data_IF_061264907699
#
_entry.id   IF_061264907699
#
_cell.length_a   1.000
_cell.length_b   1.000
_cell.length_c   1.000
_cell.angle_alpha   90.00
_cell.angle_beta   90.00
_cell.angle_gamma   90.00
#
_symmetry.space_group_name_H-M   'P 1'
#
loop_
_entity.id
_entity.type
_entity.pdbx_description
1 polymer ?
#
# COMPACT_ATOMS: atom_id res chain seq x y z
N UNK A 1 15.13 -2.85 -22.78
CA UNK A 1 14.45 -3.37 -21.42
C UNK A 1 14.49 -1.58 -20.99
N UNK A 2 13.65 -1.38 -20.68
CA UNK A 2 14.04 0.34 -20.02
C UNK A 2 14.81 0.04 -19.09
N UNK A 3 15.52 1.35 -17.87
CA UNK A 3 16.41 1.51 -17.27
C UNK A 3 14.90 1.81 -16.20
N UNK A 4 13.76 2.22 -15.89
CA UNK A 4 13.32 2.32 -15.23
C UNK A 4 11.93 1.57 -15.04
N UNK A 5 12.29 0.34 -15.74
CA UNK A 5 11.24 -0.57 -15.29
C UNK A 5 10.93 -1.27 -13.85
N UNK A 6 12.38 -0.96 -12.98
CA UNK A 6 11.70 -1.39 -11.15
C UNK A 6 11.32 -0.86 -10.68
N UNK A 7 11.02 0.82 -11.33
CA UNK A 7 10.11 2.19 -10.60
C UNK A 7 8.51 1.13 -11.14
N UNK A 8 8.27 0.59 -12.47
CA UNK A 8 6.97 0.49 -12.40
C UNK A 8 6.69 -0.88 -11.94
N UNK A 9 7.72 -2.04 -11.96
CA UNK A 9 7.00 -3.34 -11.08
C UNK A 9 6.89 -2.53 -9.59
N UNK A 10 7.57 -1.86 -8.81
CA UNK A 10 7.29 -1.48 -7.43
C UNK A 10 6.20 -0.62 -7.41
N UNK A 11 5.82 0.15 -8.29
CA UNK A 11 4.76 0.32 -8.25
C UNK A 11 3.37 -0.56 -8.40
N UNK A 12 3.94 -1.98 -9.33
CA UNK A 12 2.16 -2.84 -9.33
C UNK A 12 2.41 -3.58 -7.64
N UNK A 13 4.28 -3.45 -7.43
CA UNK A 13 3.60 -4.73 -5.78
C UNK A 13 3.19 -3.81 -4.72
N UNK A 14 3.38 -2.17 -4.75
CA UNK A 14 3.03 -1.03 -3.78
C UNK A 14 1.91 -0.75 -4.03
N UNK A 15 0.62 -1.09 -4.88
CA UNK A 15 -0.46 -0.55 -5.06
C UNK A 15 -0.87 -1.91 -4.35
N UNK A 16 -0.68 -3.48 -4.43
CA UNK A 16 -1.02 -4.50 -4.07
C UNK A 16 -0.61 -4.58 -2.54
N UNK A 17 0.36 -4.04 -2.07
CA UNK A 17 0.41 -3.95 -0.31
C UNK A 17 -0.67 -3.01 0.05
N UNK A 18 -0.93 -2.32 -0.23
CA UNK A 18 -1.68 -0.83 0.05
C UNK A 18 -2.91 -1.43 0.62
N UNK A 19 -3.29 -2.35 -1.12
CA UNK A 19 -4.66 -2.66 -0.66
C UNK A 19 -4.99 -4.14 0.05
N UNK A 20 -4.30 -4.96 0.38
CA UNK A 20 -3.52 -5.94 1.15
C UNK A 20 -3.88 -5.65 2.61
N UNK A 21 -2.97 -3.96 2.78
CA UNK A 21 -3.41 -3.12 4.34
C UNK A 21 -4.84 -3.08 4.52
N UNK A 22 -5.42 -2.77 3.21
CA UNK A 22 -6.65 -1.65 3.81
C UNK A 22 -7.75 -2.66 4.10
N UNK A 23 -7.60 -4.46 3.55
CA UNK A 23 -8.40 -5.11 3.19
C UNK A 23 -8.47 -5.88 5.04
N UNK A 24 -7.50 -5.55 5.39
CA UNK A 24 -7.33 -6.08 6.94
C UNK A 24 -7.79 -5.11 8.07
N UNK A 25 -8.37 -4.44 7.53
CA UNK A 25 -9.16 -3.60 8.66
C UNK A 25 -10.56 -3.64 8.61
N UNK A 26 -11.00 -3.93 10.19
CA UNK A 26 -12.72 -4.31 10.42
C UNK A 26 -13.50 -3.61 10.03
N UNK A 27 -14.40 -3.45 9.71
CA UNK A 27 -15.70 -1.91 9.19
C UNK A 27 -15.70 -1.42 10.57
N UNK A 28 -15.75 -2.13 11.18
CA UNK A 28 -16.32 -1.40 12.77
C UNK A 28 -15.13 -0.78 13.48
N UNK A 29 -14.04 -0.78 12.70
CA UNK A 29 -12.92 -0.02 12.86
C UNK A 29 -12.31 1.06 12.00
N UNK A 30 -12.93 1.52 10.80
CA UNK A 30 -13.01 2.58 10.20
C UNK A 30 -13.07 3.79 10.51
N UNK A 31 -13.83 4.41 11.61
CA UNK A 31 -13.63 5.22 12.55
C UNK A 31 -12.82 5.22 13.84
N UNK A 32 -12.55 4.34 13.94
CA UNK A 32 -11.09 4.39 15.01
C UNK A 32 -10.33 5.32 15.11
N UNK A 33 -10.07 5.85 16.40
CA UNK A 33 -9.10 6.77 16.23
C UNK A 33 -8.00 6.46 17.80
N UNK A 34 -7.10 6.25 17.56
CA UNK A 34 -5.80 5.77 18.18
C UNK A 34 -5.58 7.39 19.24
N UNK A 35 -5.29 8.23 19.19
CA UNK A 35 -5.43 9.69 19.54
C UNK A 35 -5.87 10.83 19.07
N UNK A 36 -6.24 11.82 19.70
CA UNK A 36 -7.27 12.90 19.47
C UNK A 36 -6.65 13.63 17.81
N UNK A 37 -5.01 13.41 17.89
CA UNK A 37 -4.38 14.11 16.96
C UNK A 37 -4.14 12.97 15.62
N UNK A 38 -4.35 11.86 15.58
CA UNK A 38 -4.18 10.54 14.92
C UNK A 38 -5.54 10.16 14.29
N UNK A 39 -4.67 9.65 12.85
CA UNK A 39 -5.97 9.79 11.91
C UNK A 39 -6.58 8.48 12.52
N UNK A 40 -7.63 8.69 11.83
CA UNK A 40 -8.78 7.22 11.70
C UNK A 40 -8.06 5.97 10.70
N UNK A 41 -8.12 5.03 10.00
CA UNK A 41 -8.09 4.44 8.89
C UNK A 41 -8.82 5.20 7.78
N UNK A 42 -10.17 5.55 8.20
CA UNK A 42 -10.91 6.14 6.91
C UNK A 42 -9.76 7.25 6.43
N UNK A 43 -9.81 7.65 7.30
CA UNK A 43 -9.05 9.57 7.19
C UNK A 43 -7.49 9.26 6.27
N UNK A 44 -6.84 8.03 6.78
CA UNK A 44 -5.88 7.24 6.12
C UNK A 44 -5.99 6.77 4.87
N UNK A 45 -6.80 6.31 4.72
CA UNK A 45 -7.41 6.19 3.50
C UNK A 45 -7.74 6.94 2.03
N UNK A 46 -8.75 8.25 2.83
CA UNK A 46 -8.55 9.32 1.97
C UNK A 46 -7.08 10.05 2.03
N UNK A 47 -6.56 10.49 2.60
CA UNK A 47 -5.31 10.92 2.50
C UNK A 47 -4.10 10.20 1.77
N UNK A 48 -4.38 8.81 1.79
CA UNK A 48 -3.43 8.00 0.35
C UNK A 48 -4.14 8.63 -0.94
N UNK A 49 -5.03 8.67 -1.15
CA UNK A 49 -6.00 8.57 -2.19
C UNK A 49 -5.69 10.08 -2.88
N UNK A 50 -6.09 10.71 -1.98
CA UNK A 50 -5.90 12.47 -2.36
C UNK A 50 -4.31 13.08 -2.58
N UNK A 51 -3.72 12.56 -2.04
CA UNK A 51 -1.78 12.48 -1.89
C UNK A 51 -1.03 12.26 -3.01
N UNK A 52 -1.96 10.80 -3.54
CA UNK A 52 -1.51 9.86 -4.48
C UNK A 52 -1.80 10.87 -6.04
N UNK A 53 -3.34 11.06 -5.64
CA UNK A 53 -3.57 12.08 -6.85
C UNK A 53 -2.96 13.42 -7.31
N UNK A 54 -3.04 13.95 -6.33
CA UNK A 54 -1.77 15.01 -6.05
C UNK A 54 -0.19 15.18 -6.81
N UNK A 55 -0.12 14.14 -6.41
CA UNK A 55 1.66 13.75 -6.59
C UNK A 55 1.79 13.22 -8.26
N UNK A 56 0.87 12.09 -8.69
CA UNK A 56 0.69 11.44 -9.88
C UNK A 56 -0.08 12.92 -11.27
N UNK A 57 -0.60 13.75 -10.49
CA UNK A 57 -1.52 14.25 -11.33
C UNK A 57 -0.34 15.64 -11.72
N UNK A 58 -0.58 15.93 -10.41
CA UNK A 58 0.25 17.52 -10.48
C UNK A 58 1.38 17.72 -10.88
N UNK A 59 2.45 16.63 -10.26
CA UNK A 59 3.85 16.35 -10.15
C UNK A 59 4.32 15.58 -11.35
N UNK A 60 3.57 14.47 -11.66
CA UNK A 60 4.20 13.56 -12.83
C UNK A 60 3.25 14.08 -13.95
N UNK A 61 2.49 14.43 -14.27
CA UNK A 61 1.23 13.99 -15.46
C UNK A 61 0.45 13.56 -15.74
N UNK A 62 0.12 12.41 -14.84
CA UNK A 62 -0.70 11.21 -14.75
C UNK A 62 -1.74 11.53 -14.01
N UNK A 63 -2.73 11.35 -14.91
CA UNK A 63 -4.16 12.22 -14.38
C UNK A 63 -4.90 10.61 -14.63
N UNK A 64 -6.12 10.88 -13.73
CA UNK A 64 -7.25 9.42 -14.05
C UNK A 64 -8.75 10.30 -14.06
N UNK A 65 -9.18 9.20 -14.77
CA UNK A 65 -10.86 9.19 -15.26
C UNK A 65 -11.80 8.76 -13.95
N UNK A 66 -11.11 7.97 -13.25
CA UNK A 66 -11.82 7.11 -11.90
C UNK A 66 -11.68 8.42 -11.30
N UNK A 67 -13.03 8.84 -10.52
CA UNK A 67 -13.18 9.48 -9.37
C UNK A 67 -11.78 8.39 -8.16
N UNK A 68 -11.20 9.78 -7.51
CA UNK A 68 -10.40 9.57 -6.48
C UNK A 68 -10.68 8.66 -5.64
N UNK A 69 -11.75 9.71 -4.81
CA UNK A 69 -13.00 8.81 -3.64
C UNK A 69 -14.36 8.30 -3.57
N UNK A 70 -14.45 7.44 -3.37
CA UNK A 70 -15.42 6.60 -3.34
C UNK A 70 -16.61 7.49 -2.59
N UNK A 71 -18.24 7.30 -3.45
CA UNK A 71 -19.30 7.78 -2.40
C UNK A 71 -20.21 6.20 -2.49
N UNK A 72 -20.62 5.73 -1.92
CA UNK A 72 -20.21 6.12 0.07
C UNK A 72 -18.59 5.37 0.35
N UNK A 73 -18.25 6.24 1.34
CA UNK A 73 -17.13 6.13 1.98
C UNK A 73 -16.89 4.63 2.65
N UNK A 74 -17.30 3.41 2.39
CA UNK A 74 -17.10 2.81 2.85
C UNK A 74 -15.87 1.68 2.74
N UNK A 75 -15.23 1.11 3.19
CA UNK A 75 -13.88 0.15 2.99
C UNK A 75 -13.64 -0.55 1.89
N UNK A 76 -14.77 -1.37 1.70
CA UNK A 76 -14.71 -2.05 -0.45
C UNK A 76 -14.60 -1.19 -0.83
N UNK A 77 -15.88 -0.01 -1.11
CA UNK A 77 -15.77 0.89 -1.90
C UNK A 77 -13.96 1.70 -2.23
N UNK A 78 -13.42 1.82 -1.20
CA UNK A 78 -11.99 2.28 -0.91
C UNK A 78 -11.18 1.56 -2.13
N UNK A 79 -11.51 0.10 -1.75
CA UNK A 79 -10.25 -0.94 -2.37
C UNK A 79 -10.85 -0.52 -3.56
N UNK A 80 -11.78 -0.89 -4.29
CA UNK A 80 -12.50 -0.67 -5.57
C UNK A 80 -11.96 0.10 -6.63
N UNK A 81 -12.15 1.56 -5.78
CA UNK A 81 -11.46 2.83 -6.01
C UNK A 81 -10.77 3.08 -6.71
N UNK A 82 -9.63 2.76 -5.19
CA UNK A 82 -8.25 2.60 -5.13
C UNK A 82 -7.37 2.13 -6.38
N UNK A 83 -8.21 0.22 -6.20
CA UNK A 83 -7.40 -0.45 -7.53
C UNK A 83 -7.84 -0.07 -8.88
N UNK A 84 -9.13 0.86 -9.01
CA UNK A 84 -9.10 1.43 -10.47
C UNK A 84 -8.04 2.95 -10.81
N UNK A 85 -8.25 3.19 -9.78
CA UNK A 85 -7.32 4.52 -9.48
C UNK A 85 -6.08 4.32 -10.31
N UNK A 86 -5.12 3.52 -9.40
CA UNK A 86 -3.66 2.12 -9.38
C UNK A 86 -3.52 2.04 -10.67
N UNK A 87 -4.57 1.44 -11.38
CA UNK A 87 -4.43 0.55 -12.66
C UNK A 87 -4.76 1.46 -13.44
N UNK A 88 -4.96 2.61 -13.62
CA UNK A 88 -4.94 3.48 -15.19
C UNK A 88 -3.52 4.10 -14.76
N UNK A 89 -3.02 4.52 -13.17
CA UNK A 89 -1.68 4.99 -13.36
C UNK A 89 -0.56 4.37 -13.34
N UNK A 90 -0.84 2.77 -13.10
CA UNK A 90 0.13 2.06 -13.49
C UNK A 90 0.06 1.78 -15.03
N UNK A 91 -0.64 1.61 -16.05
CA UNK A 91 -0.86 1.68 -17.35
C UNK A 91 -0.11 2.95 -18.16
N UNK A 92 -0.05 4.02 -17.19
CA UNK A 92 0.37 5.34 -17.58
C UNK A 92 1.75 5.49 -17.79
N UNK A 93 2.13 4.74 -16.65
CA UNK A 93 3.78 4.64 -16.05
C UNK A 93 4.38 3.74 -17.25
N UNK A 94 3.80 2.12 -17.27
CA UNK A 94 4.19 1.45 -18.28
C UNK A 94 4.55 2.37 -19.61
N UNK A 95 3.66 3.06 -20.28
CA UNK A 95 3.31 3.68 -21.27
C UNK A 95 4.97 4.52 -21.66
N UNK A 96 5.36 5.20 -19.82
CA UNK A 96 6.58 5.96 -20.32
C UNK A 96 8.06 5.87 -20.90
N UNK A 97 8.64 6.52 -21.72
CA UNK A 97 10.15 6.02 -22.24
C UNK A 97 10.98 6.84 -20.93
N UNK A 98 12.21 6.07 -21.22
CA UNK A 98 13.28 5.94 -19.96
C UNK A 98 13.34 8.05 -19.90
N UNK A 99 13.38 8.76 -20.86
CA UNK A 99 13.22 10.25 -21.24
C UNK A 99 12.43 11.36 -19.79
N UNK A 100 11.18 10.30 -20.19
CA UNK A 100 10.57 10.70 -19.30
C UNK A 100 10.52 10.95 -17.78
N UNK A 101 11.35 9.69 -17.34
CA UNK A 101 11.67 9.59 -15.77
C UNK A 101 13.04 10.07 -15.16
N UNK A 102 13.54 10.49 -16.08
CA UNK A 102 14.61 11.53 -16.13
C UNK A 102 15.03 13.31 -16.11
N UNK A 103 13.21 13.36 -16.51
CA UNK A 103 13.10 14.89 -16.48
C UNK A 103 13.12 15.31 -15.43
N UNK A 104 13.38 16.64 -14.79
CA UNK A 104 12.57 17.37 -13.61
C UNK A 104 11.75 17.74 -13.83
N UNK A 105 11.22 17.79 -12.04
CA UNK A 105 9.51 18.56 -12.12
C UNK A 105 9.54 19.09 -10.84
N UNK A 106 8.93 19.97 -10.92
CA UNK A 106 8.61 20.68 -9.27
C UNK A 106 8.16 19.68 -8.49
N UNK A 107 8.98 19.28 -7.21
CA UNK A 107 8.69 18.71 -6.20
C UNK A 107 8.52 19.60 -4.97
N UNK A 108 7.27 20.48 -4.38
CA UNK A 108 7.06 21.48 -3.42
C UNK A 108 7.93 22.22 -4.75
N UNK A 109 8.87 23.26 -4.09
CA UNK A 109 9.51 24.37 -4.83
C UNK A 109 10.95 23.58 -4.91
N UNK A 110 11.24 22.63 -5.20
CA UNK A 110 12.66 22.17 -5.36
C UNK A 110 12.40 21.12 -6.97
N UNK A 111 13.07 21.45 -8.03
CA UNK A 111 13.63 20.16 -9.18
C UNK A 111 13.76 18.95 -8.84
N UNK A 112 13.11 17.95 -8.75
CA UNK A 112 13.87 16.68 -8.64
C UNK A 112 13.23 15.48 -9.72
N UNK A 113 14.11 14.53 -10.63
CA UNK A 113 13.55 13.79 -11.51
C UNK A 113 12.23 13.45 -11.19
N UNK A 114 11.89 13.05 -12.45
CA UNK A 114 9.77 11.91 -11.99
C UNK A 114 10.76 10.81 -11.62
N UNK A 115 11.62 9.54 -11.53
CA UNK A 115 12.15 8.93 -10.98
C UNK A 115 12.12 9.14 -9.28
N UNK A 116 12.78 9.97 -9.08
CA UNK A 116 12.84 10.89 -7.42
C UNK A 116 11.69 10.59 -6.90
N UNK A 117 10.84 11.55 -7.65
CA UNK A 117 9.58 11.42 -7.42
C UNK A 117 8.82 10.33 -6.88
N UNK A 118 8.66 9.50 -7.78
CA UNK A 118 8.36 7.72 -7.86
C UNK A 118 8.88 7.30 -6.73
N UNK A 119 9.81 7.32 -6.32
CA UNK A 119 10.20 6.53 -5.03
C UNK A 119 9.94 7.33 -3.55
N UNK A 120 9.84 8.38 -3.90
CA UNK A 120 9.83 9.36 -2.65
C UNK A 120 8.04 9.02 -2.11
N UNK A 121 7.09 8.93 -3.77
CA UNK A 121 5.84 8.28 -3.35
C UNK A 121 5.58 6.75 -3.04
N UNK A 122 6.37 6.18 -3.15
CA UNK A 122 6.47 4.98 -2.47
C UNK A 122 6.65 4.74 -1.17
N UNK A 123 7.94 5.82 -0.97
CA UNK A 123 8.38 5.42 0.49
C UNK A 123 7.12 6.27 1.31
N UNK A 124 6.43 7.11 1.14
CA UNK A 124 4.88 7.68 1.39
C UNK A 124 3.92 6.98 1.37
N UNK A 125 3.68 6.14 0.53
CA UNK A 125 2.69 5.11 0.92
C UNK A 125 2.89 4.03 1.99
N UNK A 126 4.40 3.55 1.98
CA UNK A 126 4.79 2.51 3.14
C UNK A 126 4.89 3.13 4.53
N UNK A 127 4.81 4.65 4.55
CA UNK A 127 4.61 5.10 5.76
C UNK A 127 3.39 5.50 6.23
N UNK A 128 2.74 5.04 5.56
CA UNK A 128 1.12 5.13 5.89
C UNK A 128 0.37 3.63 6.10
N UNK A 129 1.02 2.59 5.15
CA UNK A 129 1.06 1.18 5.69
C UNK A 129 1.77 0.85 6.75
N UNK A 130 2.97 1.42 7.47
CA UNK A 130 3.71 1.02 8.52
C UNK A 130 2.94 1.33 9.76
N UNK A 131 1.68 2.71 9.63
CA UNK A 131 0.81 3.10 10.53
C UNK A 131 -0.61 2.53 10.56
N UNK A 132 -1.09 1.82 9.75
CA UNK A 132 -2.21 1.41 9.79
C UNK A 132 -1.67 -0.38 10.19
N UNK A 133 -0.33 -0.63 9.72
CA UNK A 133 -0.21 -2.03 10.14
C UNK A 133 -0.21 -1.98 12.04
N UNK A 134 0.39 -1.29 12.60
CA UNK A 134 0.80 -0.47 13.86
C UNK A 134 -1.15 -0.63 14.54
N UNK A 135 -1.54 -0.07 13.77
CA UNK A 135 -3.06 -0.28 14.46
C UNK A 135 -3.47 -1.51 14.68
N UNK A 136 -3.72 -2.19 13.33
CA UNK A 136 -3.76 -4.10 13.04
C UNK A 136 -3.10 -4.50 14.62
N UNK A 137 -2.28 -4.24 14.69
CA UNK A 137 -1.62 -5.14 16.35
C UNK A 137 -1.97 -4.31 17.04
N UNK A 138 -2.15 -3.49 17.25
CA UNK A 138 -3.15 -2.62 18.70
C UNK A 138 -4.77 -3.43 18.94
N UNK A 139 -5.01 -3.73 17.89
CA UNK A 139 -6.59 -5.21 17.83
C UNK A 139 -6.03 -6.31 17.87
N UNK A 140 -5.19 -6.49 18.25
CA UNK A 140 -4.66 -8.05 18.11
C UNK A 140 -4.70 -9.10 16.51
N UNK A 141 -4.72 -7.65 15.82
CA UNK A 141 -5.26 -8.32 13.91
C UNK A 141 -3.74 -9.32 13.44
N UNK A 142 -4.00 -10.29 12.66
CA UNK A 142 -2.57 -10.96 12.30
C UNK A 142 -2.46 -10.01 11.14
N UNK A 143 -1.08 -10.40 10.69
CA UNK A 143 -0.80 -9.16 10.17
C UNK A 143 0.08 -9.96 8.53
N UNK A 144 -0.32 -10.08 7.67
CA UNK A 144 0.19 -10.88 6.17
C UNK A 144 1.48 -9.85 5.98
N UNK A 145 2.30 -10.52 5.03
CA UNK A 145 3.82 -9.60 4.39
C UNK A 145 3.48 -8.74 3.67
N UNK A 146 4.04 -7.68 4.25
CA UNK A 146 3.84 -6.24 2.95
C UNK A 146 5.60 -5.67 3.16
N UNK A 147 6.40 -5.71 3.61
CA UNK A 147 7.65 -5.78 3.02
C UNK A 147 8.62 -7.19 3.11
N UNK A 148 8.26 -8.55 4.42
CA UNK A 148 8.80 -9.57 4.24
C UNK A 148 8.09 -10.08 5.47
N UNK A 149 8.71 -11.08 6.24
CA UNK A 149 8.39 -12.23 7.38
C UNK A 149 7.67 -10.97 8.16
N UNK A 150 6.60 -11.59 9.15
CA UNK A 150 6.44 -10.35 10.05
C UNK A 150 6.18 -11.35 11.23
N UNK A 151 5.77 -11.12 12.24
CA UNK A 151 5.25 -12.33 14.01
C UNK A 151 4.65 -13.07 13.73
N UNK A 152 3.35 -13.02 12.80
CA UNK A 152 2.54 -13.88 12.27
C UNK A 152 2.74 -14.63 11.47
N UNK A 153 3.83 -14.27 10.38
CA UNK A 153 4.07 -15.24 9.59
C UNK A 153 5.72 -15.85 9.51
N UNK A 154 6.15 -16.57 11.14
CA UNK A 154 7.10 -16.63 11.56
C UNK A 154 7.68 -16.07 12.16
N UNK A 155 8.09 -15.14 12.32
CA UNK A 155 8.82 -13.83 12.79
C UNK A 155 10.26 -13.75 12.00
N UNK A 156 11.48 -14.32 12.08
CA UNK A 156 12.47 -13.82 11.64
C UNK A 156 12.99 -14.50 10.90
N UNK A 157 13.96 -13.72 9.55
CA UNK A 157 13.88 -15.05 8.45
C UNK A 157 14.72 -16.47 8.78
N UNK A 158 16.13 -15.70 9.98
CA UNK A 158 16.79 -16.83 10.30
C UNK A 158 15.53 -18.00 11.12
N UNK A 159 14.94 -17.94 11.45
CA UNK A 159 14.04 -19.24 12.26
C UNK A 159 13.05 -19.61 11.20
N UNK A 160 13.39 -19.29 10.31
CA UNK A 160 12.64 -20.07 8.83
C UNK A 160 11.06 -19.51 8.44
N UNK A 161 11.37 -17.93 8.87
CA UNK A 161 10.12 -16.91 8.63
C UNK A 161 9.84 -17.03 7.42
N UNK A 162 8.45 -17.03 6.67
CA UNK A 162 8.16 -17.05 5.03
C UNK A 162 7.46 -15.48 4.89
N UNK A 163 7.44 -15.34 3.71
CA UNK A 163 6.61 -14.28 3.31
C UNK A 163 5.60 -15.00 2.73
N UNK A 164 4.22 -14.61 3.11
CA UNK A 164 3.05 -14.83 2.97
C UNK A 164 2.14 -13.81 2.80
N UNK A 165 2.10 -13.62 1.30
CA UNK A 165 0.59 -12.19 0.85
C UNK A 165 -0.66 -13.35 1.14
N UNK A 166 -1.74 -11.90 1.74
CA UNK A 166 -2.80 -12.11 1.76
C UNK A 166 -3.61 -12.29 0.40
N UNK A 167 -3.03 -12.06 -0.85
CA UNK A 167 -3.52 -11.95 -2.13
C UNK A 167 -2.34 -12.05 -2.89
N UNK A 168 -2.87 -13.04 -4.26
CA UNK A 168 -1.41 -12.55 -5.33
C UNK A 168 -1.28 -11.76 -6.22
N UNK A 169 -2.83 -11.30 -5.95
CA UNK A 169 -2.93 -10.02 -7.30
C UNK A 169 -4.45 -9.41 -6.69
N UNK A 170 -4.56 -7.93 -7.82
CA UNK A 170 -5.65 -7.18 -7.05
C UNK A 170 -6.72 -7.68 -7.47
N UNK A 171 -6.69 -8.09 -8.21
CA UNK A 171 -8.19 -8.82 -9.27
C UNK A 171 -8.33 -10.12 -8.16
N UNK A 172 -7.82 -10.77 -7.72
CA UNK A 172 -8.11 -11.32 -6.55
C UNK A 172 -8.63 -11.00 -5.25
N UNK A 173 -7.71 -10.28 -4.86
CA UNK A 173 -8.19 -9.18 -3.24
C UNK A 173 -9.84 -8.99 -3.60
N UNK A 174 -10.11 -8.21 -4.90
CA UNK A 174 -11.39 -7.63 -5.50
C UNK A 174 -12.42 -8.75 -5.25
N UNK A 175 -11.86 -9.71 -5.44
CA UNK A 175 -13.20 -10.88 -5.97
C UNK A 175 -13.38 -11.57 -4.49
N UNK A 176 -12.28 -11.66 -3.78
CA UNK A 176 -12.15 -12.92 -2.19
C UNK A 176 -12.81 -11.41 -1.86
N UNK A 177 -13.05 -9.98 -1.66
CA UNK A 177 -13.46 -9.02 -1.01
C UNK A 177 -14.84 -8.64 -0.64
N UNK A 178 -15.71 -9.12 -2.06
CA UNK A 178 -17.02 -9.03 -2.76
C UNK A 178 -17.77 -10.27 -2.03
N UNK A 179 -16.69 -11.77 -2.57
CA UNK A 179 -16.98 -12.68 -1.81
C UNK A 179 -17.37 -13.10 -0.25
N UNK A 180 -16.77 -12.14 0.50
CA UNK A 180 -16.89 -11.90 1.63
C UNK A 180 -16.00 -13.22 2.20
N UNK A 181 -15.16 -13.95 1.92
CA UNK A 181 -13.70 -14.72 1.84
C UNK A 181 -12.76 -14.50 3.26
N UNK A 182 -12.84 -15.51 3.83
CA UNK A 182 -12.06 -15.09 5.31
C UNK A 182 -10.89 -15.90 5.20
N UNK A 183 -10.13 -15.15 5.85
CA UNK A 183 -8.30 -14.86 5.81
C UNK A 183 -8.19 -16.53 6.04
N UNK A 184 -6.67 -16.88 5.19
CA UNK A 184 -5.82 -18.07 5.55
C UNK A 184 -5.20 -18.22 6.72
N UNK A 185 -5.08 -18.98 7.52
CA UNK A 185 -4.58 -19.17 9.00
C UNK A 185 -2.85 -18.68 8.86
N UNK A 186 -2.73 -17.89 9.41
CA UNK A 186 -1.02 -17.67 9.43
C UNK A 186 0.18 -18.49 10.15
N UNK A 187 1.24 -18.77 10.06
CA UNK A 187 1.95 -19.73 11.18
C UNK A 187 2.06 -19.29 12.11
N UNK A 188 1.75 -17.93 12.70
CA UNK A 188 2.62 -17.64 14.27
C UNK A 188 4.17 -18.11 14.45
N UNK A 189 4.66 -16.79 15.25
CA UNK A 189 5.75 -16.95 15.37
C UNK A 189 6.24 -17.95 16.79
N UNK A 190 5.01 -18.80 17.36
CA UNK A 190 5.44 -19.72 18.42
C UNK A 190 6.00 -19.27 19.48
N UNK A 191 6.93 -19.50 20.15
CA UNK A 191 7.92 -19.34 21.56
C UNK A 191 9.29 -18.51 20.46
N UNK A 192 9.52 -17.96 19.06
CA UNK A 192 10.14 -17.66 18.28
C UNK A 192 10.74 -15.91 19.10
N UNK A 193 11.87 -15.42 19.40
CA UNK A 193 12.00 -14.06 19.53
C UNK A 193 11.26 -12.88 18.18
N UNK A 194 11.20 -11.98 18.57
CA UNK A 194 10.42 -11.36 17.09
C UNK A 194 11.01 -10.04 16.82
N UNK A 195 12.86 -10.11 17.20
CA UNK A 195 13.74 -8.86 16.59
C UNK A 195 14.94 -9.94 17.07
N UNK A 196 16.09 -9.11 16.21
CA UNK A 196 17.46 -9.85 15.62
C UNK A 196 17.62 -8.96 17.42
N UNK A 197 18.73 -9.55 18.58
CA UNK A 197 20.07 -9.46 19.14
C UNK A 197 21.06 -10.03 19.00
N UNK A 198 21.99 -8.76 18.91
CA UNK A 198 23.21 -9.67 18.99
C UNK A 198 23.42 -10.66 20.73
N UNK A 199 23.73 -11.60 20.29
CA UNK A 199 24.39 -12.74 21.79
C UNK A 199 25.12 -11.78 22.84
#
# INVERSE_FOLDING_TARGET
MSRYQFLVETYRTERLKTLSVWSQIPDARMSWRPEPRGRTPLEQMVHQCMSEQAWMSSMLGIAVATPVLPDPETRLAFLQTYAACSSERLAALVAKPDAWFEEDVTFFDVPRSRAWVLVRRFTHSAHHRGQLSAYLRLWSESLYSIYGPTADTGGLPKNGAVVVYRYASVEALLEAERAGEQDVRLPDPGTQPLTERPN
#
